data_IF_443353591030
#
_entry.id   IF_443353591030
#
_cell.length_a   1.000
_cell.length_b   1.000
_cell.length_c   1.000
_cell.angle_alpha   90.00
_cell.angle_beta   90.00
_cell.angle_gamma   90.00
#
_symmetry.space_group_name_H-M   'P 1'
#
loop_
_entity.id
_entity.type
_entity.pdbx_description
1 polymer ?
#
# COMPACT_ATOMS: atom_id res chain seq x y z
N UNK A 1 -21.45 8.77 -12.09
CA UNK A 1 -20.34 9.78 -11.61
C UNK A 1 -18.91 9.20 -10.68
N UNK A 2 -19.36 8.13 -9.92
CA UNK A 2 -18.53 7.28 -8.73
C UNK A 2 -17.69 6.23 -9.81
N UNK A 3 -18.96 5.64 -11.08
CA UNK A 3 -17.90 4.55 -11.98
C UNK A 3 -16.96 5.37 -12.96
N UNK A 4 -16.76 6.44 -13.35
CA UNK A 4 -16.63 7.14 -14.23
C UNK A 4 -15.12 7.76 -13.31
N UNK A 5 -14.79 8.15 -12.33
CA UNK A 5 -14.19 8.53 -11.18
C UNK A 5 -13.09 7.41 -11.11
N UNK A 6 -13.74 6.23 -10.47
CA UNK A 6 -13.61 4.94 -10.52
C UNK A 6 -12.69 4.23 -11.81
N UNK A 7 -13.35 4.48 -12.95
CA UNK A 7 -12.65 4.07 -14.62
C UNK A 7 -11.11 4.63 -14.36
N UNK A 8 -10.91 6.54 -14.10
CA UNK A 8 -9.95 7.10 -13.81
C UNK A 8 -8.47 6.58 -12.68
N UNK A 9 -9.17 6.48 -11.46
CA UNK A 9 -8.16 6.50 -10.66
C UNK A 9 -7.93 4.63 -10.30
N UNK A 10 -8.28 3.51 -10.84
CA UNK A 10 -8.17 2.53 -11.21
C UNK A 10 -6.57 2.25 -12.19
N UNK A 11 -6.35 2.60 -13.06
CA UNK A 11 -5.18 2.78 -13.74
C UNK A 11 -4.57 3.25 -13.02
N UNK A 12 -4.27 4.06 -11.57
CA UNK A 12 -2.91 4.64 -11.08
C UNK A 12 -3.24 3.77 -9.64
N UNK A 13 -3.94 2.93 -9.58
CA UNK A 13 -4.01 2.39 -7.94
C UNK A 13 -3.72 1.05 -8.60
N UNK A 14 -2.63 0.82 -7.64
CA UNK A 14 -2.09 -0.73 -7.56
C UNK A 14 -2.32 -1.45 -6.24
N UNK A 15 -2.34 -2.45 -6.38
CA UNK A 15 -2.38 -3.48 -5.03
C UNK A 15 -1.52 -3.35 -4.09
N UNK A 16 -1.44 -3.48 -3.10
CA UNK A 16 -0.04 -4.03 -2.49
C UNK A 16 -0.18 -5.31 -1.41
N UNK A 17 0.60 -6.39 -1.00
CA UNK A 17 0.65 -7.37 0.16
C UNK A 17 1.67 -7.18 0.63
N UNK A 18 1.68 -7.05 2.15
CA UNK A 18 2.69 -7.50 2.71
C UNK A 18 2.63 -8.51 3.40
N UNK A 19 3.87 -9.17 4.12
CA UNK A 19 4.23 -10.00 5.00
C UNK A 19 5.38 -9.78 5.87
N UNK A 20 5.22 -10.08 6.95
CA UNK A 20 6.05 -9.78 8.08
C UNK A 20 6.56 -10.97 8.85
N UNK A 21 7.11 -11.72 8.80
CA UNK A 21 7.60 -12.27 10.30
C UNK A 21 7.97 -11.61 11.43
N UNK A 22 7.84 -12.15 12.46
CA UNK A 22 8.17 -11.84 13.60
C UNK A 22 9.38 -12.39 13.98
N UNK A 23 10.77 -11.80 15.53
CA UNK A 23 11.29 -12.77 16.06
C UNK A 23 11.05 -14.41 16.23
N UNK A 24 9.67 -14.30 17.18
CA UNK A 24 9.44 -14.97 17.68
C UNK A 24 8.59 -16.48 16.49
N UNK A 25 9.00 -16.17 15.39
CA UNK A 25 8.60 -16.56 14.31
C UNK A 25 7.08 -16.29 13.34
N UNK A 26 6.38 -15.73 13.96
CA UNK A 26 4.71 -15.32 14.10
C UNK A 26 4.58 -14.75 12.56
N UNK A 27 3.94 -14.50 11.98
CA UNK A 27 3.62 -13.58 10.14
C UNK A 27 2.15 -12.66 10.74
N UNK A 28 2.07 -11.68 10.44
CA UNK A 28 1.49 -10.76 10.44
C UNK A 28 1.59 -10.26 8.98
N UNK A 29 0.18 -10.73 8.18
CA UNK A 29 0.06 -10.35 6.87
C UNK A 29 -1.02 -8.84 6.98
N UNK A 30 -0.85 -8.00 5.52
CA UNK A 30 -1.95 -7.09 4.96
C UNK A 30 -1.62 -6.88 3.59
N UNK A 31 -2.99 -6.54 3.36
CA UNK A 31 -3.35 -6.04 2.25
C UNK A 31 -3.75 -4.29 2.03
N UNK A 32 -3.60 -3.99 0.85
CA UNK A 32 -4.07 -2.63 0.76
C UNK A 32 -3.80 -2.20 -1.31
N UNK A 33 -4.21 -0.88 -0.79
CA UNK A 33 -3.64 -0.27 -2.52
C UNK A 33 -2.74 1.34 -1.83
N UNK A 34 -2.03 1.38 -3.35
CA UNK A 34 -1.68 2.92 -3.35
C UNK A 34 -1.90 3.37 -4.81
N UNK A 35 -1.74 4.50 -4.63
CA UNK A 35 -2.38 5.54 -5.93
C UNK A 35 -0.90 6.44 -6.33
N UNK A 36 -0.52 6.24 -7.84
CA UNK A 36 0.46 7.43 -8.22
C UNK A 36 0.07 8.37 -8.35
N UNK A 37 0.87 9.54 -7.76
CA UNK A 37 -0.04 10.92 -7.85
C UNK A 37 0.51 11.48 -9.17
N UNK A 38 2.33 10.97 -9.87
CA UNK A 38 2.28 12.21 -11.24
C UNK A 38 3.42 11.46 -11.50
N UNK A 39 4.24 11.63 -12.53
CA UNK A 39 5.24 10.98 -13.77
C UNK A 39 6.49 10.95 -12.65
N UNK A 40 6.79 11.06 -11.69
CA UNK A 40 8.17 11.40 -10.82
C UNK A 40 7.67 10.39 -10.02
N UNK A 41 6.36 9.42 -9.54
CA UNK A 41 6.44 8.45 -9.33
C UNK A 41 6.04 8.52 -7.44
N UNK A 42 5.68 9.89 -7.50
CA UNK A 42 5.10 9.96 -5.98
C UNK A 42 3.71 8.80 -5.87
N UNK A 43 3.82 8.55 -4.62
CA UNK A 43 2.90 7.31 -3.85
C UNK A 43 1.99 7.80 -2.79
N UNK A 44 0.72 7.84 -3.13
CA UNK A 44 -0.26 7.66 -1.50
C UNK A 44 -0.72 6.78 -1.23
N UNK A 45 -0.98 5.87 -0.02
CA UNK A 45 -1.89 4.85 0.59
C UNK A 45 -1.77 5.64 2.29
N UNK A 46 -2.56 4.47 2.60
CA UNK A 46 -2.92 4.10 4.31
C UNK A 46 -1.23 4.31 5.00
N UNK A 47 -1.07 4.98 6.00
CA UNK A 47 0.02 4.80 6.84
C UNK A 47 0.30 3.35 7.39
N UNK A 48 -0.71 2.80 8.14
CA UNK A 48 -0.93 0.97 8.42
C UNK A 48 -0.28 0.44 7.82
N UNK A 49 -0.69 0.67 5.98
CA UNK A 49 0.11 -0.28 5.48
C UNK A 49 1.67 -0.41 5.13
N UNK A 50 1.77 0.82 4.98
CA UNK A 50 3.89 1.15 5.59
C UNK A 50 4.40 0.84 6.68
N UNK A 51 3.46 0.54 7.69
CA UNK A 51 4.12 0.66 8.79
C UNK A 51 4.80 -0.80 9.15
N UNK A 52 4.44 -1.69 8.45
CA UNK A 52 5.20 -3.30 8.17
C UNK A 52 6.55 -2.33 7.71
N UNK A 53 7.13 -1.88 7.00
CA UNK A 53 8.27 -1.19 6.26
C UNK A 53 9.02 -0.56 7.36
N UNK A 54 8.57 0.41 8.13
CA UNK A 54 8.85 1.60 9.21
C UNK A 54 9.19 0.32 10.39
N UNK A 55 8.51 -0.54 11.23
CA UNK A 55 8.80 -1.74 12.28
C UNK A 55 10.27 -2.11 12.09
N UNK A 56 10.50 -2.69 11.17
CA UNK A 56 12.26 -3.16 11.23
C UNK A 56 13.28 -1.79 11.03
N UNK A 57 13.14 -0.65 10.86
CA UNK A 57 13.55 0.38 11.57
C UNK A 57 14.44 1.18 12.54
N UNK A 58 13.97 0.42 13.68
CA UNK A 58 13.46 0.72 15.08
C UNK A 58 14.97 -0.44 15.83
#
# INVERSE_FOLDING_TARGET
>A
MFANAYEIARKFTRPVICSMRHIDGSVKCGVGAFTILNSEGWMVTTAHIIQVMLTFKQ
#
